data_IF_285104347308
#
_entry.id   IF_285104347308
#
_cell.length_a   1.000
_cell.length_b   1.000
_cell.length_c   1.000
_cell.angle_alpha   90.00
_cell.angle_beta   90.00
_cell.angle_gamma   90.00
#
_symmetry.space_group_name_H-M   'P 1'
#
loop_
_entity.id
_entity.type
_entity.pdbx_description
1 polymer ?
#
# COMPACT_ATOMS: atom_id res chain seq x y z
N UNK A 1 -11.00 -18.41 -1.79
CA UNK A 1 -11.15 -18.03 -0.39
C UNK A 1 -12.25 -17.00 -0.04
N UNK A 2 -13.09 -16.86 0.13
CA UNK A 2 -14.20 -15.66 0.36
C UNK A 2 -13.61 -15.23 1.23
N UNK A 3 -13.91 -14.29 1.67
CA UNK A 3 -14.62 -12.96 0.94
C UNK A 3 -13.60 -12.52 -0.73
N UNK A 4 -12.23 -13.26 -0.41
CA UNK A 4 -11.14 -13.02 -1.38
C UNK A 4 -11.49 -13.54 -2.75
N UNK A 5 -12.16 -13.09 -3.77
CA UNK A 5 -12.32 -13.23 -5.07
C UNK A 5 -11.18 -12.66 -6.09
N UNK A 6 -10.59 -13.80 -6.57
CA UNK A 6 -9.46 -13.31 -8.03
C UNK A 6 -10.29 -13.86 -9.33
N UNK A 7 -11.03 -12.76 -10.53
CA UNK A 7 -11.26 -13.58 -11.76
C UNK A 7 -10.17 -13.17 -12.95
N UNK A 8 -10.30 -14.66 -13.34
CA UNK A 8 -8.91 -14.55 -14.31
C UNK A 8 -9.82 -15.34 -15.54
N UNK A 9 -10.09 -14.31 -16.89
CA UNK A 9 -10.37 -14.62 -18.00
C UNK A 9 -9.56 -14.16 -19.33
N UNK A 10 -9.60 -15.32 -20.47
CA UNK A 10 -8.94 -15.03 -21.47
C UNK A 10 -10.00 -14.81 -22.66
N UNK A 11 -11.31 -14.85 -23.03
CA UNK A 11 -12.69 -14.57 -23.52
C UNK A 11 -12.55 -15.68 -24.20
N UNK A 12 -12.15 -17.09 -24.20
CA UNK A 12 -12.03 -18.48 -24.59
C UNK A 12 -10.70 -18.66 -25.51
N UNK A 13 -10.20 -17.75 -25.73
CA UNK A 13 -8.53 -17.29 -26.78
C UNK A 13 -7.38 -18.91 -26.07
N UNK A 14 -7.48 -18.11 -24.82
CA UNK A 14 -5.91 -18.90 -24.24
C UNK A 14 -6.68 -19.99 -23.24
N UNK A 15 -7.34 -21.33 -22.54
CA UNK A 15 -7.48 -21.51 -21.88
C UNK A 15 -6.29 -22.26 -21.02
N UNK A 16 -5.34 -22.71 -21.54
CA UNK A 16 -4.03 -22.87 -20.60
C UNK A 16 -3.57 -22.20 -20.22
N UNK A 17 -3.71 -20.78 -20.65
CA UNK A 17 -2.89 -19.40 -19.81
C UNK A 17 -3.78 -19.09 -19.00
N UNK A 18 -5.03 -19.05 -18.74
CA UNK A 18 -5.90 -18.80 -18.07
C UNK A 18 -5.66 -19.65 -16.13
N UNK A 19 -5.53 -20.69 -17.10
CA UNK A 19 -5.33 -21.78 -15.57
C UNK A 19 -3.97 -21.53 -15.22
N UNK A 20 -2.80 -21.87 -15.91
CA UNK A 20 -1.66 -21.24 -15.58
C UNK A 20 -1.67 -20.01 -14.71
N UNK A 21 -2.26 -19.22 -14.77
CA UNK A 21 -2.24 -17.90 -14.25
C UNK A 21 -3.33 -17.97 -12.95
N UNK A 22 -3.93 -18.77 -13.12
CA UNK A 22 -5.08 -19.07 -12.17
C UNK A 22 -4.14 -20.28 -10.49
N UNK A 23 -3.77 -21.31 -11.43
CA UNK A 23 -2.49 -21.82 -10.09
C UNK A 23 -1.60 -20.99 -9.69
N UNK A 24 -0.89 -19.72 -10.47
CA UNK A 24 -0.12 -19.00 -10.25
C UNK A 24 -0.79 -18.04 -8.95
N UNK A 25 -1.67 -17.81 -8.84
CA UNK A 25 -2.42 -16.37 -8.19
C UNK A 25 -3.17 -17.51 -6.86
N UNK A 26 -3.48 -18.77 -6.97
CA UNK A 26 -3.53 -19.41 -5.71
C UNK A 26 -3.01 -19.69 -5.12
N UNK A 27 -0.92 -20.23 -5.25
CA UNK A 27 -0.18 -20.42 -4.65
C UNK A 27 0.44 -19.41 -3.95
N UNK A 28 0.25 -18.02 -4.81
CA UNK A 28 0.10 -16.91 -3.32
C UNK A 28 -0.55 -16.41 -2.55
N UNK A 29 -1.37 -16.52 -2.67
CA UNK A 29 -2.37 -16.61 -1.23
C UNK A 29 -2.46 -17.56 -0.55
N UNK A 30 -2.58 -17.27 0.63
CA UNK A 30 -2.31 -18.32 2.05
C UNK A 30 -3.89 -18.54 1.79
N UNK A 31 -3.74 -19.96 2.81
CA UNK A 31 -5.02 -20.37 2.81
C UNK A 31 -6.04 -20.23 3.97
N UNK A 32 -5.56 -18.60 4.58
CA UNK A 32 -6.64 -18.21 5.32
C UNK A 32 -6.96 -16.82 5.56
N UNK A 33 -5.87 -16.27 4.20
CA UNK A 33 -6.04 -15.00 3.71
C UNK A 33 -7.62 -14.56 3.96
N UNK A 34 -8.61 -15.20 3.05
CA UNK A 34 -10.08 -14.93 3.26
C UNK A 34 -10.84 -14.72 4.55
N UNK A 35 -10.02 -15.56 5.97
CA UNK A 35 -10.38 -15.32 7.10
C UNK A 35 -10.78 -13.92 7.64
N UNK A 36 -9.12 -13.83 7.66
CA UNK A 36 -8.18 -12.58 7.83
C UNK A 36 -9.30 -11.40 7.27
N UNK A 37 -9.74 -11.38 5.62
CA UNK A 37 -10.52 -10.37 5.19
C UNK A 37 -11.90 -10.16 5.64
N UNK A 38 -12.57 -11.18 6.05
CA UNK A 38 -13.79 -11.49 6.70
C UNK A 38 -13.78 -10.86 8.12
N UNK A 39 -12.76 -11.01 8.99
CA UNK A 39 -12.44 -10.06 10.00
C UNK A 39 -12.52 -9.05 9.66
N UNK A 40 -11.69 -8.24 9.12
CA UNK A 40 -11.39 -7.28 8.54
C UNK A 40 -12.73 -6.80 8.71
N UNK A 41 -13.21 -7.06 7.16
CA UNK A 41 -14.36 -6.49 6.88
C UNK A 41 -15.50 -6.16 7.96
N UNK A 42 -16.03 -7.51 9.17
CA UNK A 42 -16.69 -7.06 10.36
C UNK A 42 -16.06 -6.34 11.16
N UNK A 43 -14.74 -5.61 11.28
CA UNK A 43 -14.56 -4.68 12.24
C UNK A 43 -14.31 -3.22 11.73
N UNK A 44 -14.74 -3.09 10.10
CA UNK A 44 -14.66 -1.86 9.15
C UNK A 44 -15.61 -1.11 9.87
N UNK A 45 -16.71 -1.26 10.69
CA UNK A 45 -17.78 -0.13 10.97
C UNK A 45 -16.84 0.26 12.70
N UNK A 46 -16.19 -0.60 13.16
CA UNK A 46 -15.75 -0.26 14.89
C UNK A 46 -14.63 0.75 14.18
N UNK A 47 -13.75 0.34 13.09
CA UNK A 47 -12.43 1.13 12.84
C UNK A 47 -13.23 2.28 12.50
N UNK A 48 -14.08 2.58 11.89
CA UNK A 48 -14.79 3.96 10.93
C UNK A 48 -15.25 5.14 12.44
N UNK A 49 -15.59 4.38 13.31
CA UNK A 49 -16.39 5.32 14.13
C UNK A 49 -15.12 5.77 15.40
N UNK A 50 -14.09 4.98 14.88
CA UNK A 50 -12.82 5.42 16.22
C UNK A 50 -12.00 5.90 15.65
N UNK A 51 -11.68 5.50 14.42
CA UNK A 51 -10.09 6.38 13.81
C UNK A 51 -10.26 7.24 12.49
N UNK A 52 -9.66 8.07 12.52
CA UNK A 52 -9.53 9.22 10.79
C UNK A 52 -9.23 8.08 9.90
N UNK A 53 -9.29 9.37 8.81
CA UNK A 53 -8.95 8.26 7.32
C UNK A 53 -7.51 7.39 7.39
N UNK A 54 -6.52 8.42 7.59
CA UNK A 54 -5.05 8.08 7.92
C UNK A 54 -4.75 6.31 9.04
N UNK A 55 -5.50 6.89 9.81
CA UNK A 55 -5.10 5.70 10.90
C UNK A 55 -5.72 4.33 10.62
N UNK A 56 -6.99 4.55 9.75
CA UNK A 56 -7.50 3.57 9.36
C UNK A 56 -6.98 3.17 8.19
N UNK A 57 -6.48 3.63 7.22
CA UNK A 57 -5.52 3.42 6.14
C UNK A 57 -4.17 2.35 7.01
N UNK A 58 -3.73 3.12 7.81
CA UNK A 58 -2.52 2.23 8.65
C UNK A 58 -2.73 0.97 9.46
N UNK A 59 -3.93 1.17 10.47
CA UNK A 59 -4.50 -0.59 10.33
C UNK A 59 -4.66 -1.51 9.54
N UNK A 60 -5.10 -0.76 8.09
CA UNK A 60 -5.69 -2.09 7.58
C UNK A 60 -3.92 -2.28 6.88
N UNK A 61 -3.59 -1.47 6.84
CA UNK A 61 -1.65 -2.15 5.97
C UNK A 61 -1.36 -2.95 6.83
N UNK A 62 -1.46 -2.35 8.57
CA UNK A 62 -0.72 -3.27 9.35
C UNK A 62 -1.40 -4.86 9.35
N UNK A 63 -2.72 -5.21 9.41
CA UNK A 63 -3.38 -6.04 9.68
C UNK A 63 -3.03 -7.10 8.27
N UNK A 64 -2.93 -6.80 6.97
CA UNK A 64 -2.89 -7.27 5.83
C UNK A 64 -1.09 -7.57 5.59
N UNK A 65 -0.34 -7.36 6.47
CA UNK A 65 0.57 -7.12 5.93
C UNK A 65 2.16 -7.13 7.00
N UNK A 66 1.38 -7.29 8.43
CA UNK A 66 2.33 -7.59 9.50
C UNK A 66 1.90 -8.65 10.41
N UNK A 67 2.08 -8.73 11.39
CA UNK A 67 2.04 -9.58 12.59
C UNK A 67 0.61 -10.40 12.87
N UNK A 68 -0.63 -9.68 12.60
CA UNK A 68 -1.85 -10.21 12.67
C UNK A 68 -2.26 -11.06 11.23
N UNK A 69 -1.55 -10.94 10.10
CA UNK A 69 -1.44 -11.55 9.12
C UNK A 69 -1.09 -13.42 9.08
N UNK A 70 0.67 -12.91 9.94
CA UNK A 70 1.43 -13.99 10.05
C UNK A 70 0.83 -14.79 11.39
N UNK A 71 0.26 -14.46 12.29
CA UNK A 71 -0.87 -14.51 13.46
C UNK A 71 -1.77 -15.99 12.71
N UNK A 72 -2.72 -15.44 11.96
CA UNK A 72 -4.09 -16.09 10.98
C UNK A 72 -3.44 -17.17 10.03
N UNK A 73 -2.32 -17.06 9.55
CA UNK A 73 -1.46 -18.13 8.70
C UNK A 73 -0.64 -19.22 9.76
N UNK A 74 -0.29 -18.76 11.15
CA UNK A 74 0.21 -19.68 12.15
C UNK A 74 -1.41 -20.28 12.62
N UNK A 75 -2.55 -20.07 12.52
CA UNK A 75 -3.61 -20.39 13.45
C UNK A 75 -3.80 -19.87 14.41
N UNK A 76 -3.30 -18.94 14.51
CA UNK A 76 -3.34 -18.23 16.09
C UNK A 76 -4.55 -17.50 16.05
N UNK A 77 -6.05 -16.84 15.22
CA UNK A 77 -6.68 -16.55 14.90
C UNK A 77 -7.57 -15.82 15.89
N UNK A 78 -7.74 -15.93 17.35
CA UNK A 78 -8.12 -16.00 18.40
C UNK A 78 -7.09 -14.58 18.67
N UNK A 79 -5.76 -14.95 19.19
CA UNK A 79 -4.90 -13.21 19.22
C UNK A 79 -4.59 -12.69 18.50
N UNK A 80 -4.84 -12.72 16.81
CA UNK A 80 -4.65 -11.94 16.47
C UNK A 80 -6.25 -10.89 16.13
N UNK A 81 -7.18 -12.03 16.26
CA UNK A 81 -8.61 -10.78 16.66
C UNK A 81 -8.33 -9.76 17.34
N UNK A 82 -8.06 -10.75 18.86
CA UNK A 82 -7.70 -9.59 20.14
C UNK A 82 -7.24 -8.30 19.82
N UNK A 83 -6.09 -8.68 18.81
CA UNK A 83 -4.81 -7.61 19.01
C UNK A 83 -5.37 -6.38 17.64
N UNK A 84 -5.90 -6.89 16.61
CA UNK A 84 -6.28 -5.96 15.80
C UNK A 84 -7.88 -4.99 16.68
N UNK A 85 -8.38 -5.83 17.96
CA UNK A 85 -9.73 -4.99 18.15
C UNK A 85 -8.85 -3.89 19.26
N UNK A 86 -7.95 -4.11 20.12
CA UNK A 86 -7.21 -3.35 20.53
C UNK A 86 -6.25 -2.24 19.93
N UNK A 87 -5.88 -2.91 18.88
CA UNK A 87 -5.23 -1.83 18.34
C UNK A 87 -6.43 -0.82 17.40
N UNK A 88 -7.62 -1.17 17.19
CA UNK A 88 -8.27 -0.40 16.50
C UNK A 88 -9.16 0.27 18.15
N UNK A 89 -9.52 0.17 18.94
CA UNK A 89 -9.18 0.89 20.43
C UNK A 89 -8.64 1.98 20.76
N UNK A 90 -7.18 1.82 20.51
CA UNK A 90 -6.34 2.57 21.42
C UNK A 90 -5.67 3.38 20.05
N UNK A 91 -5.49 3.05 19.13
CA UNK A 91 -4.87 3.69 17.79
C UNK A 91 -3.54 3.36 17.64
N UNK A 92 -2.99 2.19 18.77
CA UNK A 92 -1.98 1.85 18.73
C UNK A 92 -1.80 0.18 18.34
N UNK A 93 -1.34 0.44 16.94
CA UNK A 93 -0.91 -0.57 15.86
C UNK A 93 0.55 -1.06 15.52
N UNK A 94 1.63 -0.51 16.95
CA UNK A 94 3.43 -0.84 16.41
C UNK A 94 3.44 -0.17 15.19
N UNK A 95 2.67 0.99 14.25
CA UNK A 95 3.51 1.50 13.68
C UNK A 95 4.22 2.33 14.57
N UNK A 96 5.46 2.73 14.17
CA UNK A 96 6.47 3.91 14.71
C UNK A 96 5.30 5.27 14.66
N UNK A 97 5.39 6.22 15.57
CA UNK A 97 4.67 7.25 16.02
C UNK A 97 5.44 8.14 14.97
N UNK A 98 5.35 7.98 13.66
CA UNK A 98 5.77 8.96 12.97
C UNK A 98 5.82 8.75 11.26
N UNK A 99 5.86 9.44 10.77
CA UNK A 99 5.79 9.30 8.85
C UNK A 99 7.39 8.77 8.40
N UNK A 100 7.25 8.07 7.32
CA UNK A 100 8.58 7.78 6.34
C UNK A 100 8.71 8.22 5.34
N UNK A 101 9.95 8.46 5.27
CA UNK A 101 10.06 9.43 3.90
C UNK A 101 10.90 8.03 3.28
N UNK A 102 10.48 7.50 2.09
CA UNK A 102 11.29 7.08 0.81
C UNK A 102 12.05 7.65 -0.09
N UNK A 103 13.23 7.27 -0.56
CA UNK A 103 13.86 7.73 -1.60
C UNK A 103 13.62 6.58 -2.78
N UNK A 104 13.16 6.90 -3.80
CA UNK A 104 12.89 6.03 -4.85
C UNK A 104 13.77 6.42 -6.12
N UNK A 105 14.33 5.52 -6.97
CA UNK A 105 15.23 6.02 -7.67
C UNK A 105 14.16 5.44 -9.24
N UNK A 106 13.90 6.21 -10.12
CA UNK A 106 13.39 5.66 -11.08
C UNK A 106 13.46 4.86 -11.96
N UNK A 107 15.14 4.65 -12.42
CA UNK A 107 15.70 4.42 -13.14
C UNK A 107 15.99 4.94 -14.50
N UNK A 108 15.88 4.32 -15.66
CA UNK A 108 16.31 5.37 -17.00
C UNK A 108 15.52 6.02 -17.77
N UNK A 109 14.16 5.93 -17.35
CA UNK A 109 12.65 6.35 -17.82
C UNK A 109 11.83 5.54 -18.01
N UNK A 110 11.81 3.93 -18.78
CA UNK A 110 10.50 3.19 -18.77
C UNK A 110 10.77 2.54 -17.65
N UNK A 111 9.08 2.64 -17.24
CA UNK A 111 8.20 2.29 -15.99
C UNK A 111 8.55 0.42 -15.97
N UNK A 112 9.15 -0.17 -16.35
CA UNK A 112 9.22 -1.51 -16.57
C UNK A 112 10.51 -1.59 -15.56
N UNK A 113 11.59 -0.88 -15.66
CA UNK A 113 12.90 -0.73 -15.42
C UNK A 113 12.91 -0.25 -13.61
N UNK A 114 11.75 -0.03 -13.26
CA UNK A 114 11.64 0.72 -12.03
C UNK A 114 12.02 -0.66 -11.04
N UNK A 115 12.28 -0.88 -9.69
CA UNK A 115 12.39 -1.86 -8.81
C UNK A 115 10.87 -2.50 -8.37
N UNK A 116 10.78 -3.65 -7.92
CA UNK A 116 9.66 -4.02 -7.62
C UNK A 116 9.45 -3.25 -6.10
N UNK A 117 10.17 -3.07 -5.32
CA UNK A 117 10.11 -2.47 -4.41
C UNK A 117 9.57 -0.65 -4.34
N UNK A 118 10.79 -0.07 -5.54
CA UNK A 118 9.92 1.15 -6.29
C UNK A 118 8.69 0.94 -6.48
N UNK A 119 7.85 0.02 -6.97
CA UNK A 119 6.08 0.30 -6.97
C UNK A 119 5.78 -0.04 -5.75
N UNK A 120 6.57 -0.69 -4.62
CA UNK A 120 5.85 -0.77 -3.35
C UNK A 120 5.71 -0.18 -2.83
N UNK A 121 6.97 1.03 -2.78
CA UNK A 121 6.88 2.38 -1.97
C UNK A 121 5.75 3.35 -2.76
N UNK A 122 5.55 3.11 -3.56
CA UNK A 122 4.57 3.87 -4.32
C UNK A 122 2.69 4.04 -4.49
N UNK A 123 2.93 2.58 -3.79
CA UNK A 123 1.54 2.21 -3.95
C UNK A 123 1.85 2.42 -2.05
N UNK A 124 2.56 2.37 -1.37
CA UNK A 124 2.34 2.99 -0.14
C UNK A 124 2.67 4.26 0.09
N UNK A 125 2.48 5.45 -0.58
CA UNK A 125 2.70 6.39 -0.18
C UNK A 125 1.58 6.76 -0.06
N UNK A 126 2.00 8.32 0.61
CA UNK A 126 0.57 9.34 0.85
C UNK A 126 0.55 10.28 0.15
N UNK A 127 1.68 11.13 -0.26
CA UNK A 127 2.13 11.83 -0.84
C UNK A 127 3.43 11.94 -1.92
N UNK A 128 3.52 11.66 -2.90
CA UNK A 128 4.73 11.76 -3.99
C UNK A 128 5.50 13.15 -4.73
N UNK A 129 6.55 13.40 -3.99
CA UNK A 129 7.29 14.60 -4.39
C UNK A 129 8.33 13.72 -5.89
N UNK A 130 7.87 14.70 -6.55
CA UNK A 130 8.14 14.59 -8.00
C UNK A 130 9.27 15.35 -8.88
N UNK A 131 10.11 15.20 -10.21
CA UNK A 131 10.98 16.28 -10.52
C UNK A 131 10.45 15.98 -12.04
N UNK A 132 11.44 16.60 -13.00
CA UNK A 132 10.98 16.77 -14.62
C UNK A 132 11.86 15.61 -14.91
N UNK A 133 12.49 14.87 -14.31
CA UNK A 133 13.44 13.55 -14.76
C UNK A 133 12.66 12.48 -14.51
N UNK A 134 12.22 12.16 -13.93
CA UNK A 134 10.78 11.38 -14.03
C UNK A 134 9.93 10.91 -14.90
N UNK A 135 9.62 9.65 -15.70
CA UNK A 135 8.56 9.80 -16.60
C UNK A 135 7.18 9.44 -15.91
N UNK A 136 6.17 10.40 -16.81
CA UNK A 136 5.11 10.47 -16.27
C UNK A 136 4.17 9.03 -15.46
N UNK A 137 4.60 8.32 -16.72
CA UNK A 137 4.04 6.45 -16.99
C UNK A 137 4.63 5.94 -15.32
N UNK A 138 5.49 6.29 -15.11
CA UNK A 138 5.94 5.94 -13.13
C UNK A 138 4.94 6.60 -11.93
N UNK A 139 4.45 7.30 -12.65
CA UNK A 139 3.37 7.81 -11.83
C UNK A 139 1.90 7.38 -11.20
N UNK A 140 1.59 6.42 -12.65
CA UNK A 140 0.61 5.59 -12.47
C UNK A 140 0.64 4.10 -11.96
N UNK A 141 2.03 3.98 -11.60
CA UNK A 141 2.16 2.87 -10.81
C UNK A 141 1.86 3.21 -9.45
N UNK A 142 1.59 4.32 -9.19
CA UNK A 142 1.48 4.45 -7.61
C UNK A 142 -0.48 4.42 -7.25
N UNK A 143 -0.27 4.24 -5.94
CA UNK A 143 -2.00 4.79 -5.62
C UNK A 143 -2.48 5.95 -6.48
N UNK A 144 -3.95 5.48 -6.56
CA UNK A 144 -4.54 6.79 -7.30
C UNK A 144 -5.17 7.86 -6.33
N UNK A 145 -4.99 8.01 -4.91
CA UNK A 145 -5.63 9.02 -4.14
C UNK A 145 -3.89 9.35 -3.89
N UNK A 146 -3.26 9.10 -4.30
CA UNK A 146 -1.74 9.53 -3.55
C UNK A 146 -1.47 10.84 -3.98
N UNK A 147 -1.50 12.29 -3.21
CA UNK A 147 -1.03 13.34 -3.47
C UNK A 147 0.36 13.25 -4.39
N UNK A 148 0.47 14.50 -5.55
CA UNK A 148 1.81 14.20 -6.55
C UNK A 148 2.19 15.71 -6.34
N UNK A 149 3.10 16.24 -5.63
CA UNK A 149 3.63 17.31 -5.82
C UNK A 149 4.51 17.24 -6.64
N UNK A 150 4.82 18.22 -7.84
CA UNK A 150 6.02 18.62 -8.33
C UNK A 150 6.71 19.38 -7.99
N UNK A 151 7.82 18.95 -7.55
CA UNK A 151 8.76 20.37 -7.28
C UNK A 151 10.57 20.26 -7.87
N UNK A 152 10.21 20.28 -9.30
CA UNK A 152 11.26 20.50 -10.31
C UNK A 152 11.04 21.47 -10.75
N UNK A 153 12.24 22.02 -11.63
CA UNK A 153 12.67 23.41 -12.22
C UNK A 153 11.84 23.51 -12.80
N UNK A 154 10.47 24.25 -13.56
CA UNK A 154 10.00 24.44 -14.90
C UNK A 154 10.48 25.73 -15.40
N UNK A 155 10.78 25.81 -16.41
CA UNK A 155 11.09 27.42 -17.46
C UNK A 155 10.00 28.32 -16.69
N UNK A 156 10.51 29.83 -16.26
CA UNK A 156 9.80 30.55 -16.09
C UNK A 156 8.87 30.46 -14.95
N UNK A 157 8.76 29.33 -14.01
CA UNK A 157 8.97 29.24 -12.79
C UNK A 157 10.14 29.28 -11.48
N UNK A 158 9.61 29.80 -10.32
CA UNK A 158 10.69 30.09 -9.34
C UNK A 158 10.37 28.40 -8.86
N UNK A 159 11.77 27.88 -8.94
CA UNK A 159 12.11 26.29 -8.61
C UNK A 159 12.20 26.48 -7.31
N UNK A 160 11.59 25.16 -6.55
CA UNK A 160 11.57 25.27 -4.87
C UNK A 160 13.04 24.98 -4.60
N UNK A 161 13.80 25.87 -3.78
CA UNK A 161 14.78 25.61 -2.77
C UNK A 161 14.72 24.43 -2.65
N UNK A 162 16.42 23.99 -2.22
CA UNK A 162 16.58 22.78 -1.43
C UNK A 162 16.16 22.29 0.07
N UNK A 163 16.16 23.77 0.47
CA UNK A 163 15.32 24.04 2.10
C UNK A 163 14.07 23.93 2.36
N UNK A 164 13.68 24.30 0.84
CA UNK A 164 11.88 23.91 1.03
C UNK A 164 11.36 22.69 0.83
N UNK A 165 12.26 22.25 0.26
CA UNK A 165 11.71 20.59 -0.09
C UNK A 165 12.10 19.76 0.67
N UNK A 166 13.08 19.83 1.81
CA UNK A 166 13.73 19.43 2.80
C UNK A 166 12.52 19.39 3.99
N UNK A 167 12.06 20.97 4.49
CA UNK A 167 11.01 21.29 5.39
C UNK A 167 9.67 20.58 4.98
N UNK A 168 9.57 20.87 3.62
CA UNK A 168 7.91 20.26 3.65
C UNK A 168 8.24 18.72 3.47
N UNK A 169 8.82 17.97 3.14
CA UNK A 169 9.24 16.27 3.24
C UNK A 169 9.34 16.18 4.85
N UNK A 170 10.10 17.03 5.66
CA UNK A 170 10.04 16.71 7.33
C UNK A 170 8.42 17.02 7.95
N UNK A 171 7.78 18.11 6.85
CA UNK A 171 6.43 18.30 7.65
C UNK A 171 5.42 17.50 7.28
N UNK A 172 5.43 16.50 5.89
CA UNK A 172 4.86 15.77 5.56
C UNK A 172 4.87 14.21 6.22
N UNK A 173 6.10 14.34 7.04
CA UNK A 173 6.46 13.30 7.83
C UNK A 173 6.34 12.88 9.23
N UNK A 174 5.26 14.06 9.45
CA UNK A 174 5.14 14.16 11.26
C UNK A 174 3.73 14.01 11.01
#
# INVERSE_FOLDING_TARGET
RDPVVVAIGTEGTAPVLARQIKTKVEEMLEPRLGDLAALAGRLRGKASARLDPRARRDLWRWVFNDSPRWMFAAGAERAAAKRIKSAIETGDFGTAAGGSVSLVGAGPGAKDLITLRGVQRLQEADVIYYDRLLDPEILELARRDAERIYVGKAPGCHSWPQEKITQTLVVAAK
#
